data_IF_989940655512
#
_entry.id   IF_989940655512
#
_cell.length_a   1.000
_cell.length_b   1.000
_cell.length_c   1.000
_cell.angle_alpha   90.00
_cell.angle_beta   90.00
_cell.angle_gamma   90.00
#
_symmetry.space_group_name_H-M   'P 1'
#
loop_
_entity.id
_entity.type
_entity.pdbx_description
1 polymer ?
#
# COMPACT_ATOMS: atom_id res chain seq x y z
N UNK A 1 13.92 -6.19 -2.16
CA UNK A 1 12.87 -6.10 -1.25
C UNK A 1 13.86 -5.69 -0.04
N UNK A 2 13.04 -5.50 1.20
CA UNK A 2 13.65 -5.08 2.60
C UNK A 2 13.80 -5.77 2.58
N UNK A 3 13.30 -7.27 2.92
CA UNK A 3 13.12 -8.48 3.94
C UNK A 3 11.63 -9.19 3.72
N UNK A 4 11.53 -10.42 4.60
CA UNK A 4 10.88 -11.75 4.64
C UNK A 4 9.54 -11.04 5.53
N UNK A 5 8.60 -10.85 4.08
CA UNK A 5 6.75 -10.23 5.13
C UNK A 5 6.99 -8.41 4.81
N UNK A 6 7.85 -7.91 3.87
CA UNK A 6 7.44 -6.62 3.54
C UNK A 6 7.21 -6.70 1.87
N UNK A 7 6.47 -5.91 2.22
CA UNK A 7 5.55 -5.22 1.15
C UNK A 7 6.05 -5.38 -0.69
N UNK A 8 7.28 -5.19 -0.68
CA UNK A 8 8.03 -4.99 -1.67
C UNK A 8 8.70 -6.13 -1.79
N UNK A 9 8.58 -7.64 -0.84
CA UNK A 9 8.81 -9.12 -1.32
C UNK A 9 7.17 -9.41 -2.03
N UNK A 10 6.49 -9.18 -0.94
CA UNK A 10 5.19 -9.74 -1.07
C UNK A 10 4.24 -9.35 -2.57
N UNK A 11 4.09 -8.09 -2.57
CA UNK A 11 3.61 -7.66 -4.08
C UNK A 11 4.28 -8.42 -5.43
N UNK A 12 5.49 -8.67 -5.33
CA UNK A 12 6.13 -9.69 -6.61
C UNK A 12 5.59 -11.10 -6.35
N UNK A 13 5.74 -11.32 -5.00
CA UNK A 13 5.54 -12.84 -5.10
C UNK A 13 4.05 -13.13 -5.51
N UNK A 14 2.73 -12.68 -5.19
CA UNK A 14 1.47 -12.43 -5.60
C UNK A 14 1.01 -11.91 -6.72
N UNK A 15 2.07 -10.87 -8.01
CA UNK A 15 1.82 -10.74 -9.17
C UNK A 15 2.25 -12.56 -9.74
N UNK A 16 3.79 -12.86 -9.43
CA UNK A 16 4.09 -13.94 -10.27
C UNK A 16 3.04 -15.35 -10.03
N UNK A 17 2.34 -15.14 -8.96
CA UNK A 17 1.57 -16.08 -9.02
C UNK A 17 0.10 -15.84 -9.71
N UNK A 18 -0.25 -14.85 -9.53
CA UNK A 18 -1.81 -14.36 -9.78
C UNK A 18 -2.22 -13.63 -11.10
N UNK A 19 -1.12 -13.02 -11.77
CA UNK A 19 -0.78 -12.27 -13.03
C UNK A 19 0.41 -12.55 -13.80
N UNK A 20 0.74 -13.98 -13.51
CA UNK A 20 1.66 -14.86 -14.34
C UNK A 20 2.84 -14.00 -14.77
N UNK A 21 3.50 -12.71 -14.12
CA UNK A 21 4.91 -12.25 -13.90
C UNK A 21 5.77 -13.44 -13.62
N UNK A 22 6.64 -12.42 -13.36
CA UNK A 22 8.31 -13.53 -13.55
C UNK A 22 9.43 -12.61 -12.95
N UNK A 23 9.15 -11.83 -11.63
CA UNK A 23 9.71 -11.16 -11.19
C UNK A 23 10.68 -12.33 -10.73
N UNK A 24 12.03 -11.47 -10.68
CA UNK A 24 12.78 -12.20 -9.82
C UNK A 24 13.66 -10.98 -8.64
N UNK A 25 12.96 -11.92 -7.00
CA UNK A 25 12.94 -10.69 -5.98
C UNK A 25 14.52 -11.02 -5.71
N UNK A 26 15.03 -9.73 -5.85
CA UNK A 26 16.47 -9.24 -4.60
C UNK A 26 15.89 -8.50 -3.63
N UNK A 27 16.58 -9.26 -2.05
CA UNK A 27 16.31 -8.73 -1.16
C UNK A 27 17.37 -8.20 -0.52
N UNK A 28 17.12 -7.66 1.01
CA UNK A 28 18.14 -7.24 1.47
C UNK A 28 18.41 -5.64 1.85
N UNK A 29 18.22 -4.86 1.01
CA UNK A 29 17.91 -3.79 0.82
C UNK A 29 17.28 -2.73 2.61
N UNK A 30 17.81 -2.16 3.21
CA UNK A 30 17.23 -1.74 4.65
C UNK A 30 16.82 -1.08 3.87
N UNK A 31 16.07 0.03 2.88
CA UNK A 31 14.78 0.61 2.96
C UNK A 31 14.47 0.67 1.40
N UNK A 32 13.01 0.94 1.24
CA UNK A 32 12.92 1.55 0.15
C UNK A 32 13.93 2.59 -0.87
N UNK A 33 14.24 3.18 -0.61
CA UNK A 33 14.98 4.34 -0.73
C UNK A 33 15.81 3.82 -1.28
N UNK A 34 16.99 2.29 -0.50
CA UNK A 34 17.95 1.97 -1.20
C UNK A 34 17.76 1.35 -2.31
N UNK A 35 16.43 1.07 -2.40
CA UNK A 35 16.28 -0.19 -3.55
C UNK A 35 15.70 0.86 -4.69
N UNK A 36 15.45 2.00 -4.50
CA UNK A 36 15.32 2.74 -5.99
C UNK A 36 16.95 3.18 -6.36
N UNK A 37 17.74 3.73 -5.37
CA UNK A 37 19.00 4.03 -5.73
C UNK A 37 19.74 2.32 -6.06
N UNK A 38 19.91 1.54 -5.95
CA UNK A 38 19.99 0.02 -6.73
C UNK A 38 19.24 -0.22 -7.88
N UNK A 39 18.18 0.92 -8.37
CA UNK A 39 17.38 0.47 -9.69
C UNK A 39 18.44 1.73 -10.07
N UNK A 40 18.60 2.80 -10.01
CA UNK A 40 19.21 3.88 -10.60
C UNK A 40 20.62 3.35 -11.17
N UNK A 41 21.31 2.32 -9.97
CA UNK A 41 22.77 1.83 -10.71
C UNK A 41 22.61 0.63 -11.43
N UNK A 42 21.50 0.25 -11.97
CA UNK A 42 20.98 -0.82 -12.80
C UNK A 42 21.52 -2.12 -11.71
N UNK A 43 21.53 -2.20 -10.92
CA UNK A 43 21.74 -3.59 -9.92
C UNK A 43 20.68 -4.27 -9.55
N UNK A 44 19.26 -3.62 -9.74
CA UNK A 44 17.45 -3.74 -9.75
C UNK A 44 17.44 -3.34 -10.94
N UNK A 45 16.19 -3.94 -12.17
CA UNK A 45 15.40 -3.41 -13.15
C UNK A 45 13.98 -3.15 -12.72
N UNK A 46 13.87 -3.16 -10.95
CA UNK A 46 12.79 -2.30 -10.75
C UNK A 46 12.21 -2.35 -9.50
N UNK A 47 11.69 -1.42 -8.45
CA UNK A 47 11.64 -1.23 -7.74
C UNK A 47 10.14 -0.76 -6.80
N UNK A 48 9.75 -1.19 -5.79
CA UNK A 48 8.70 -0.36 -4.88
C UNK A 48 8.57 0.17 -4.59
N UNK A 49 7.85 1.71 -4.45
CA UNK A 49 7.69 2.59 -3.76
C UNK A 49 6.49 3.42 -3.62
N UNK A 50 6.23 4.09 -3.00
CA UNK A 50 4.79 5.26 -2.84
C UNK A 50 4.94 5.69 -3.90
N UNK A 51 3.76 5.86 -4.52
CA UNK A 51 3.72 7.41 -5.42
C UNK A 51 3.92 8.64 -4.76
N UNK A 52 3.79 8.77 -3.87
CA UNK A 52 3.88 10.10 -3.12
C UNK A 52 5.74 10.11 -2.65
N UNK A 53 6.38 9.46 -2.32
CA UNK A 53 8.04 9.24 -2.29
C UNK A 53 8.00 9.32 -4.13
N UNK A 54 7.97 8.91 -4.95
CA UNK A 54 8.71 9.13 -6.40
C UNK A 54 7.84 10.44 -6.66
N UNK A 55 7.38 11.30 -6.73
CA UNK A 55 7.08 13.04 -7.28
C UNK A 55 7.75 13.39 -5.68
N UNK A 56 8.23 13.16 -4.95
CA UNK A 56 8.96 14.32 -3.75
C UNK A 56 10.20 14.12 -4.18
N UNK A 57 11.19 12.62 -4.35
CA UNK A 57 12.23 12.32 -4.58
C UNK A 57 13.06 12.38 -5.42
N UNK A 58 12.40 11.98 -6.36
CA UNK A 58 12.58 11.22 -8.22
C UNK A 58 11.36 12.27 -9.52
N UNK A 59 11.08 13.32 -8.58
CA UNK A 59 10.69 14.22 -9.54
C UNK A 59 10.87 14.41 -11.59
N UNK A 60 12.24 14.00 -11.56
CA UNK A 60 12.81 14.25 -12.34
C UNK A 60 12.52 12.84 -13.71
N UNK A 61 13.00 11.56 -12.98
CA UNK A 61 12.46 10.41 -13.48
C UNK A 61 11.00 10.23 -13.98
N UNK A 62 9.95 10.88 -13.59
CA UNK A 62 8.73 11.37 -14.26
C UNK A 62 8.71 12.07 -15.42
N UNK A 63 9.24 13.36 -15.36
CA UNK A 63 9.51 14.45 -16.20
C UNK A 63 10.01 13.91 -17.57
N UNK A 64 11.42 13.06 -17.26
CA UNK A 64 12.01 12.64 -18.37
C UNK A 64 11.53 11.68 -18.92
N UNK A 65 10.54 10.96 -18.32
CA UNK A 65 10.44 9.04 -18.54
C UNK A 65 11.48 8.31 -18.60
N UNK A 66 12.13 8.78 -17.22
CA UNK A 66 13.37 7.73 -17.20
C UNK A 66 12.91 6.33 -16.60
N UNK A 67 11.89 6.29 -16.38
CA UNK A 67 11.04 5.01 -15.78
C UNK A 67 9.78 5.25 -16.24
N UNK A 68 9.47 3.40 -16.46
CA UNK A 68 7.84 3.19 -16.63
C UNK A 68 7.26 3.02 -15.19
N UNK A 69 5.82 3.32 -15.24
CA UNK A 69 5.04 2.64 -13.88
C UNK A 69 4.23 1.29 -14.55
N UNK A 70 4.54 0.25 -13.62
CA UNK A 70 4.14 -0.95 -14.25
C UNK A 70 2.65 -1.14 -14.24
N UNK A 71 2.16 -0.74 -12.82
CA UNK A 71 1.39 -1.43 -12.01
C UNK A 71 1.25 -0.57 -10.78
N UNK A 72 -0.65 -0.29 -10.20
CA UNK A 72 -0.55 0.25 -9.17
C UNK A 72 -1.27 -0.47 -8.15
N UNK A 73 -0.81 -0.71 -6.21
CA UNK A 73 -1.28 -1.03 -5.28
C UNK A 73 -2.50 -1.05 -5.29
N UNK A 74 -3.73 -0.71 -5.47
CA UNK A 74 -4.60 0.04 -4.98
C UNK A 74 -5.70 -0.90 -5.65
N UNK A 75 -7.22 -0.07 -4.87
CA UNK A 75 -8.55 -0.93 -5.33
C UNK A 75 -8.88 -0.11 -6.34
N UNK A 76 -8.91 0.78 -6.76
CA UNK A 76 -9.18 1.74 -7.97
C UNK A 76 -8.10 2.24 -8.48
N UNK A 77 -7.78 2.91 -9.63
CA UNK A 77 -6.96 3.82 -10.52
C UNK A 77 -6.49 4.90 -9.65
N UNK A 78 -5.68 5.34 -8.92
CA UNK A 78 -4.99 6.67 -8.52
C UNK A 78 -5.23 7.59 -9.93
N UNK A 79 -5.76 9.16 -9.92
CA UNK A 79 -6.56 9.85 -10.32
C UNK A 79 -4.99 10.44 -11.59
N UNK A 80 -4.13 10.80 -11.21
CA UNK A 80 -2.57 10.89 -11.61
C UNK A 80 -2.11 9.71 -12.24
N UNK A 81 -2.56 8.56 -12.30
CA UNK A 81 -2.29 7.45 -13.12
C UNK A 81 -3.25 6.48 -13.76
N UNK A 82 -4.11 7.50 -14.46
CA UNK A 82 -5.29 7.03 -14.72
C UNK A 82 -5.10 5.87 -15.83
N UNK A 83 -4.02 5.45 -16.83
CA UNK A 83 -3.50 4.80 -17.85
C UNK A 83 -2.63 3.16 -17.16
N UNK A 84 -1.94 3.31 -15.90
CA UNK A 84 -1.77 2.50 -15.04
C UNK A 84 -2.67 1.32 -14.91
N UNK A 85 -2.50 0.65 -14.88
CA UNK A 85 -3.62 -0.62 -14.07
C UNK A 85 -3.63 -1.02 -12.91
N UNK A 86 -4.64 -1.20 -11.89
CA UNK A 86 -4.41 -1.58 -10.55
C UNK A 86 -3.92 -3.44 -10.64
N UNK A 87 -3.10 -3.49 -9.58
CA UNK A 87 -2.99 -5.31 -9.78
C UNK A 87 -4.28 -5.95 -9.52
N UNK A 88 -5.48 -5.53 -9.34
CA UNK A 88 -6.69 -6.20 -9.52
C UNK A 88 -7.08 -6.30 -10.69
N UNK A 89 -7.10 -5.20 -11.54
CA UNK A 89 -7.36 -5.61 -13.16
C UNK A 89 -6.42 -6.44 -13.76
N UNK A 90 -5.39 -6.66 -13.09
CA UNK A 90 -4.02 -7.83 -14.21
C UNK A 90 -4.07 -8.90 -13.30
N UNK A 91 -4.95 -9.16 -12.32
CA UNK A 91 -5.17 -10.43 -11.95
C UNK A 91 -5.56 -11.90 -12.66
N UNK A 92 -5.00 -12.75 -12.98
CA UNK A 92 -5.59 -13.99 -14.02
C UNK A 92 -6.62 -14.66 -13.58
N UNK A 93 -7.19 -14.42 -12.28
CA UNK A 93 -7.45 -15.53 -11.87
C UNK A 93 -8.87 -14.61 -10.92
N UNK A 94 -10.31 -15.37 -10.43
CA UNK A 94 -10.94 -14.99 -9.26
C UNK A 94 -10.35 -14.98 -7.97
N UNK A 95 -9.34 -16.04 -7.65
CA UNK A 95 -9.00 -16.66 -6.05
C UNK A 95 -7.66 -15.63 -6.08
N UNK A 96 -7.17 -15.12 -7.68
CA UNK A 96 -6.07 -14.49 -7.35
C UNK A 96 -6.32 -12.64 -7.21
N UNK A 97 -7.44 -12.44 -7.46
CA UNK A 97 -8.08 -11.22 -7.31
C UNK A 97 -8.46 -10.83 -6.11
N UNK A 98 -9.25 -12.01 -5.41
CA UNK A 98 -9.48 -12.12 -4.07
C UNK A 98 -8.50 -12.01 -3.03
N UNK A 99 -7.10 -12.51 -3.23
CA UNK A 99 -5.76 -12.75 -2.57
C UNK A 99 -5.17 -11.60 -2.67
N UNK A 100 -5.55 -10.69 -3.51
CA UNK A 100 -4.69 -9.70 -4.15
C UNK A 100 -5.33 -8.09 -2.98
N UNK A 101 -6.60 -8.54 -3.43
CA UNK A 101 -7.77 -7.75 -2.77
C UNK A 101 -7.59 -7.46 -1.30
N UNK A 102 -7.11 -9.15 -0.59
CA UNK A 102 -6.65 -9.22 0.88
C UNK A 102 -5.96 -8.52 1.67
N UNK A 103 -4.50 -8.58 0.05
CA UNK A 103 -3.38 -8.08 0.99
C UNK A 103 -3.20 -6.49 0.51
N UNK A 104 -3.77 -6.08 -0.07
CA UNK A 104 -3.92 -4.95 0.00
C UNK A 104 -4.63 -3.91 0.55
N UNK A 105 -5.91 -4.69 1.13
CA UNK A 105 -7.01 -4.06 2.42
C UNK A 105 -5.85 -3.92 3.73
N UNK A 106 -5.03 -4.81 3.61
CA UNK A 106 -3.99 -5.03 4.90
C UNK A 106 -2.77 -3.41 4.95
N UNK A 107 -2.70 -3.11 3.71
CA UNK A 107 -2.08 -1.59 3.34
C UNK A 107 -2.64 -0.59 3.72
N UNK A 108 -3.86 -0.21 3.70
CA UNK A 108 -4.57 0.88 3.77
C UNK A 108 -5.26 0.81 5.23
N UNK A 109 -4.62 0.06 5.99
CA UNK A 109 -4.41 0.21 7.66
C UNK A 109 -2.72 0.84 7.93
N UNK A 110 -2.60 1.57 7.40
CA UNK A 110 -0.80 1.37 7.58
C UNK A 110 -0.34 2.32 8.45
N UNK A 111 -1.41 3.51 9.00
CA UNK A 111 -0.99 5.00 9.50
C UNK A 111 -2.45 5.01 10.42
N UNK A 112 -2.92 4.11 10.99
CA UNK A 112 -4.02 4.01 11.67
C UNK A 112 -3.87 4.75 12.88
N UNK A 113 -4.51 5.09 13.77
CA UNK A 113 -4.14 6.00 15.37
C UNK A 113 -5.02 4.41 15.86
N UNK A 114 -4.22 3.81 16.74
CA UNK A 114 -4.89 2.48 17.24
C UNK A 114 -4.77 2.85 18.92
N UNK A 115 -6.04 2.50 20.18
CA UNK A 115 -6.12 2.31 20.88
C UNK A 115 -5.66 1.11 21.93
N UNK A 116 -5.72 0.90 22.86
CA UNK A 116 -5.64 -0.49 23.82
C UNK A 116 -7.27 -1.61 23.86
N UNK A 117 -7.54 -2.70 23.67
CA UNK A 117 -8.56 -3.74 23.81
C UNK A 117 -9.39 -2.71 25.16
N UNK A 118 -10.67 -2.52 24.69
CA UNK A 118 -11.45 -2.60 26.50
C UNK A 118 -11.54 -1.40 27.10
N UNK A 119 -11.40 0.14 26.02
CA UNK A 119 -11.54 1.05 26.58
C UNK A 119 -13.20 1.46 26.45
N UNK A 120 -13.24 2.28 27.20
CA UNK A 120 -14.81 3.21 27.57
C UNK A 120 -15.31 2.89 26.04
N UNK A 121 -16.80 3.16 25.63
CA UNK A 121 -17.34 3.43 24.30
C UNK A 121 -17.04 5.08 24.74
N UNK A 122 -17.72 5.65 25.18
CA UNK A 122 -17.50 7.32 25.89
C UNK A 122 -16.07 7.71 25.77
N UNK A 123 -15.03 6.79 25.88
CA UNK A 123 -13.40 7.44 25.40
C UNK A 123 -13.21 7.26 23.79
N UNK A 124 -13.63 6.17 23.33
CA UNK A 124 -13.65 5.86 21.71
C UNK A 124 -13.94 6.90 21.02
N UNK A 125 -15.49 7.43 21.37
CA UNK A 125 -16.52 8.04 20.76
C UNK A 125 -15.26 9.81 20.73
N UNK A 126 -15.06 10.10 22.03
CA UNK A 126 -14.03 11.45 22.47
C UNK A 126 -12.59 11.21 21.78
N UNK A 127 -12.11 10.24 21.40
CA UNK A 127 -10.78 10.26 20.35
C UNK A 127 -10.91 10.30 18.96
N UNK A 128 -12.41 9.80 18.29
CA UNK A 128 -12.71 9.86 17.32
C UNK A 128 -13.37 11.77 16.72
N UNK A 129 -13.97 12.18 17.95
CA UNK A 129 -14.37 13.32 17.95
C UNK A 129 -13.22 14.41 17.42
N UNK A 130 -12.04 14.00 18.50
CA UNK A 130 -11.05 15.08 18.15
C UNK A 130 -10.18 14.57 17.26
N UNK A 131 -10.10 13.80 16.53
CA UNK A 131 -9.35 13.15 15.39
C UNK A 131 -10.25 13.79 13.99
N UNK A 132 -11.44 13.91 14.57
CA UNK A 132 -12.14 14.22 13.13
C UNK A 132 -12.54 15.75 13.11
N UNK A 133 -12.24 16.28 14.29
CA UNK A 133 -11.95 17.59 14.44
C UNK A 133 -10.76 18.25 14.14
N UNK A 134 -9.60 17.67 13.93
CA UNK A 134 -8.26 18.00 13.79
C UNK A 134 -8.10 18.18 12.15
N UNK A 135 -9.12 16.90 11.49
CA UNK A 135 -9.24 17.04 10.38
C UNK A 135 -9.86 18.12 9.84
N UNK A 136 -10.15 18.90 10.03
CA UNK A 136 -10.79 20.37 9.30
C UNK A 136 -10.34 21.40 10.21
N UNK A 137 -9.66 20.98 11.29
CA UNK A 137 -7.95 22.28 12.04
C UNK A 137 -7.48 22.54 10.81
N UNK A 138 -7.51 23.78 10.32
CA UNK A 138 -7.26 25.28 9.31
C UNK A 138 -5.38 25.11 9.40
N UNK A 139 -4.87 25.00 10.57
CA UNK A 139 -3.41 25.13 10.34
C UNK A 139 -2.77 23.89 10.50
N UNK A 140 -3.45 22.70 10.73
CA UNK A 140 -3.06 21.65 10.68
C UNK A 140 -3.25 21.00 9.43
N UNK A 141 -4.18 21.70 8.17
CA UNK A 141 -4.29 21.07 6.84
C UNK A 141 -3.16 22.03 6.25
N UNK A 142 -3.26 23.56 6.84
CA UNK A 142 -1.82 24.02 6.02
C UNK A 142 -0.47 23.46 6.35
N UNK A 143 -0.35 22.49 7.34
CA UNK A 143 0.89 22.35 7.44
C UNK A 143 1.13 21.11 6.29
N UNK A 144 0.13 20.04 6.58
CA UNK A 144 -0.03 19.40 5.35
C UNK A 144 -0.47 19.62 4.13
N UNK A 145 -0.34 20.73 3.70
CA UNK A 145 0.23 21.14 2.36
C UNK A 145 1.24 21.55 2.02
N UNK A 146 1.41 22.45 3.33
CA UNK A 146 3.08 22.53 3.18
C UNK A 146 4.24 21.51 2.92
N UNK A 147 3.56 20.71 3.54
CA UNK A 147 4.65 18.88 3.80
C UNK A 147 4.77 18.44 2.46
N UNK A 148 4.04 18.72 1.14
CA UNK A 148 3.57 18.55 -0.27
C UNK A 148 3.42 16.92 -0.11
N UNK A 149 2.71 16.22 1.10
CA UNK A 149 2.39 14.75 1.21
C UNK A 149 0.67 14.93 0.80
N UNK A 150 0.33 13.63 0.07
CA UNK A 150 -1.02 13.49 -0.11
C UNK A 150 -1.76 13.04 0.80
N UNK A 151 -2.51 13.33 1.65
CA UNK A 151 -3.28 13.47 2.46
C UNK A 151 -5.19 13.17 2.44
N UNK A 152 -5.09 11.65 2.46
CA UNK A 152 -6.37 10.67 2.19
C UNK A 152 -6.99 10.23 3.53
N UNK A 153 -7.24 11.19 4.91
CA UNK A 153 -8.04 11.04 5.59
C UNK A 153 -9.24 9.87 5.86
N UNK A 154 -8.88 8.44 6.71
CA UNK A 154 -10.07 7.56 6.81
C UNK A 154 -10.60 8.15 8.23
N UNK A 155 -12.17 7.88 8.38
CA UNK A 155 -12.36 7.84 9.83
C UNK A 155 -12.48 6.58 10.81
N UNK A 156 -13.00 6.93 11.82
CA UNK A 156 -12.61 5.79 11.97
C UNK A 156 -13.46 4.62 12.51
N UNK A 157 -14.32 4.69 11.81
CA UNK A 157 -16.16 4.19 11.61
C UNK A 157 -15.02 3.59 10.09
N UNK A 158 -14.92 4.20 9.27
CA UNK A 158 -14.22 3.53 7.97
C UNK A 158 -13.42 2.80 8.43
N UNK A 159 -12.52 2.56 8.72
CA UNK A 159 -11.19 1.88 9.55
C UNK A 159 -11.74 0.56 10.17
N UNK A 160 -12.83 1.27 11.25
CA UNK A 160 -13.28 -0.48 11.49
C UNK A 160 -14.06 -1.08 10.60
N UNK A 161 -14.47 -0.84 9.63
CA UNK A 161 -15.22 -1.76 8.50
C UNK A 161 -13.98 -2.07 7.92
N UNK A 162 -13.22 -1.66 7.77
CA UNK A 162 -11.89 -2.05 6.97
C UNK A 162 -11.45 -3.46 7.94
N UNK A 163 -11.60 -3.10 8.43
CA UNK A 163 -10.71 -4.30 9.78
C UNK A 163 -11.58 -5.27 10.04
N UNK A 164 -12.86 -5.28 9.74
CA UNK A 164 -13.99 -6.30 10.06
C UNK A 164 -14.15 -6.70 8.69
N UNK A 165 -14.16 -6.59 7.48
CA UNK A 165 -14.05 -6.49 6.16
C UNK A 165 -13.03 -7.31 6.06
N UNK A 166 -11.98 -7.32 6.41
CA UNK A 166 -10.43 -7.76 6.50
C UNK A 166 -10.52 -9.46 6.94
N UNK A 167 -11.17 -8.90 8.37
CA UNK A 167 -11.37 -9.82 9.41
C UNK A 167 -12.17 -11.32 8.98
N UNK A 168 -13.44 -10.85 7.97
CA UNK A 168 -14.06 -11.87 7.68
C UNK A 168 -13.90 -12.47 6.53
N UNK A 169 -12.60 -12.32 5.78
CA UNK A 169 -12.07 -12.85 4.60
C UNK A 169 -12.27 -14.11 4.64
N UNK A 170 -12.76 -14.99 3.71
CA UNK A 170 -13.16 -16.41 2.98
C UNK A 170 -11.69 -17.03 3.56
N UNK A 171 -11.53 -18.18 4.59
CA UNK A 171 -10.42 -18.98 4.62
C UNK A 171 -9.41 -19.53 4.35
N UNK A 172 -10.03 -20.12 2.78
CA UNK A 172 -9.34 -20.65 1.27
C UNK A 172 -8.44 -19.10 0.74
N UNK A 173 -8.82 -17.89 1.11
CA UNK A 173 -8.56 -16.58 0.61
C UNK A 173 -7.38 -16.31 1.68
N UNK A 174 -7.18 -16.57 2.84
CA UNK A 174 -6.16 -16.45 4.11
C UNK A 174 -5.32 -16.79 3.29
N UNK A 175 -5.34 -18.02 3.52
CA UNK A 175 -4.82 -19.52 3.51
C UNK A 175 -3.87 -19.36 1.65
N UNK A 176 -4.48 -19.27 0.82
CA UNK A 176 -3.86 -19.05 -0.63
C UNK A 176 -2.87 -18.35 -0.69
N UNK A 177 -3.24 -16.91 -0.19
CA UNK A 177 -2.54 -15.22 0.06
C UNK A 177 -1.28 -15.88 1.00
N UNK A 178 -1.70 -16.61 2.21
CA UNK A 178 -0.01 -16.81 3.44
C UNK A 178 0.76 -17.66 2.60
N UNK A 179 0.31 -19.02 1.83
CA UNK A 179 1.01 -19.82 1.22
C UNK A 179 1.98 -19.53 0.24
N UNK A 180 1.37 -18.51 -1.00
CA UNK A 180 1.86 -17.50 -1.83
C UNK A 180 3.12 -16.92 -1.54
N UNK A 181 2.57 -16.00 0.31
CA UNK A 181 3.75 -15.14 0.46
C UNK A 181 4.95 -15.96 1.37
N UNK A 182 4.82 -17.31 1.82
CA UNK A 182 6.06 -18.00 2.22
C UNK A 182 6.58 -18.51 0.97
N UNK A 183 6.14 -19.06 0.17
CA UNK A 183 6.74 -19.77 -1.24
C UNK A 183 8.06 -18.88 -1.18
N UNK A 184 9.20 -19.44 -1.51
CA UNK A 184 10.67 -19.35 -1.62
C UNK A 184 10.75 -18.95 -3.20
#
# INVERSE_FOLDING_TARGET
>A
GTGAGSPSEGYPKLLNAFAGTKFKIISGYPSSTAGMLAMERGEVDGALTSWNTLKRTKQQWLQNRDINVLVQYGTERHPEMRDIPTVLEIAGTSEGRAALAFYIGGAQLGRSLVAPPGLPAERVKMLRSAFDAMLKDRDFLAEIDKSGQEFYPASGEQVQKLIAATASAPRNVVELTETTLRAK
#
